data_IF_221291762981
#
_entry.id   IF_221291762981
#
_cell.length_a   1.000
_cell.length_b   1.000
_cell.length_c   1.000
_cell.angle_alpha   90.00
_cell.angle_beta   90.00
_cell.angle_gamma   90.00
#
_symmetry.space_group_name_H-M   'P 1'
#
loop_
_entity.id
_entity.type
_entity.pdbx_description
1 polymer ?
2 non-polymer ?
3 non-polymer ?
4 water ?
#
# COMPACT_ATOMS: atom_id res chain seq x y z
N UNK A 2 -16.05 6.32 16.77
CA UNK A 2 -15.26 5.58 15.79
C UNK A 2 -14.77 6.51 14.68
N UNK A 3 -13.50 6.37 14.32
CA UNK A 3 -12.90 7.11 13.22
C UNK A 3 -12.75 6.16 12.04
N UNK A 4 -13.42 6.46 10.94
CA UNK A 4 -13.31 5.67 9.72
C UNK A 4 -12.32 6.35 8.78
N UNK A 5 -11.37 5.58 8.27
CA UNK A 5 -10.29 6.11 7.43
C UNK A 5 -10.28 5.35 6.11
N UNK A 6 -10.53 6.06 5.01
CA UNK A 6 -10.42 5.49 3.67
C UNK A 6 -8.97 5.53 3.21
N UNK A 7 -8.44 4.38 2.81
CA UNK A 7 -7.06 4.28 2.34
C UNK A 7 -7.05 3.60 0.98
N UNK A 8 -6.25 4.14 0.06
CA UNK A 8 -6.12 3.60 -1.28
C UNK A 8 -4.77 2.91 -1.40
N UNK A 9 -4.77 1.74 -2.03
CA UNK A 9 -3.56 0.95 -2.30
C UNK A 9 -3.30 1.03 -3.79
N UNK A 10 -2.13 1.55 -4.17
CA UNK A 10 -1.85 1.86 -5.56
C UNK A 10 -0.48 1.32 -5.95
N UNK A 11 -0.30 1.10 -7.24
CA UNK A 11 0.95 0.59 -7.77
C UNK A 11 0.74 -0.19 -9.05
N UNK A 12 1.87 -0.54 -9.70
CA UNK A 12 1.84 -1.24 -10.98
C UNK A 12 1.20 -2.62 -10.83
N UNK A 13 0.89 -3.22 -11.98
CA UNK A 13 0.25 -4.53 -11.97
C UNK A 13 1.14 -5.58 -11.31
N UNK A 14 0.50 -6.47 -10.54
CA UNK A 14 1.09 -7.65 -9.94
C UNK A 14 2.06 -7.34 -8.79
N UNK A 15 2.08 -6.10 -8.29
CA UNK A 15 2.97 -5.80 -7.16
C UNK A 15 2.42 -6.35 -5.86
N UNK A 16 1.15 -6.70 -5.79
CA UNK A 16 0.57 -7.30 -4.62
C UNK A 16 -0.54 -6.50 -3.93
N UNK A 17 -1.18 -5.56 -4.63
CA UNK A 17 -2.18 -4.70 -4.01
C UNK A 17 -3.35 -5.50 -3.45
N UNK A 18 -3.97 -6.34 -4.28
CA UNK A 18 -5.12 -7.11 -3.83
C UNK A 18 -4.74 -8.07 -2.71
N UNK A 19 -3.58 -8.73 -2.84
CA UNK A 19 -3.10 -9.63 -1.79
C UNK A 19 -2.85 -8.89 -0.48
N UNK A 20 -2.29 -7.68 -0.55
CA UNK A 20 -2.05 -6.90 0.65
C UNK A 20 -3.35 -6.61 1.37
N UNK A 21 -4.38 -6.20 0.64
CA UNK A 21 -5.66 -5.88 1.26
C UNK A 21 -6.30 -7.15 1.84
N UNK A 22 -6.22 -8.26 1.12
CA UNK A 22 -6.78 -9.52 1.64
C UNK A 22 -6.01 -9.98 2.88
N UNK A 23 -4.69 -9.84 2.89
CA UNK A 23 -3.92 -10.22 4.07
C UNK A 23 -4.33 -9.41 5.28
N UNK A 24 -4.40 -8.09 5.13
CA UNK A 24 -4.64 -7.23 6.29
C UNK A 24 -6.05 -7.40 6.83
N UNK A 25 -7.05 -7.47 5.95
CA UNK A 25 -8.44 -7.47 6.41
C UNK A 25 -9.02 -8.87 6.63
N UNK A 26 -8.44 -9.90 6.02
CA UNK A 26 -8.95 -11.26 6.17
C UNK A 26 -7.95 -12.23 6.75
N UNK A 27 -6.66 -11.88 6.79
CA UNK A 27 -5.66 -12.78 7.36
C UNK A 27 -5.35 -13.99 6.49
N UNK A 28 -5.49 -13.85 5.17
CA UNK A 28 -5.31 -14.96 4.26
C UNK A 28 -4.29 -14.58 3.19
N UNK A 29 -3.73 -15.61 2.56
CA UNK A 29 -2.88 -15.45 1.38
C UNK A 29 -3.11 -16.71 0.54
N UNK A 30 -3.93 -16.59 -0.50
CA UNK A 30 -4.36 -17.75 -1.25
C UNK A 30 -3.40 -18.05 -2.39
N UNK A 31 -3.50 -19.27 -2.91
CA UNK A 31 -2.85 -19.65 -4.15
C UNK A 31 -3.69 -19.32 -5.37
N UNK A 32 -4.60 -18.36 -5.23
CA UNK A 32 -5.50 -17.98 -6.33
C UNK A 32 -4.69 -17.49 -7.52
N UNK A 33 -5.16 -17.83 -8.72
CA UNK A 33 -4.46 -17.42 -9.94
C UNK A 33 -4.69 -15.95 -10.25
N UNK A 34 -5.95 -15.53 -10.36
CA UNK A 34 -6.32 -14.15 -10.65
C UNK A 34 -7.02 -13.59 -9.42
N UNK A 35 -6.23 -13.13 -8.46
CA UNK A 35 -6.78 -12.64 -7.20
C UNK A 35 -7.60 -11.38 -7.42
N UNK A 36 -8.80 -11.36 -6.87
CA UNK A 36 -9.74 -10.26 -7.06
C UNK A 36 -10.51 -10.04 -5.78
N UNK A 37 -10.80 -8.78 -5.47
CA UNK A 37 -11.69 -8.41 -4.39
C UNK A 37 -13.02 -8.01 -5.03
N UNK A 38 -14.05 -8.82 -4.82
CA UNK A 38 -15.32 -8.63 -5.48
C UNK A 38 -16.09 -7.41 -5.07
N UNK A 39 -15.57 -6.61 -4.14
CA UNK A 39 -16.22 -5.40 -3.65
C UNK A 39 -15.24 -4.24 -3.77
N UNK A 40 -15.74 -3.03 -3.48
CA UNK A 40 -14.92 -1.83 -3.59
C UNK A 40 -13.79 -1.83 -2.56
N UNK A 41 -14.09 -2.24 -1.32
CA UNK A 41 -13.09 -2.18 -0.27
C UNK A 41 -13.31 -3.31 0.73
N UNK A 42 -12.23 -3.70 1.38
CA UNK A 42 -12.26 -4.52 2.58
C UNK A 42 -11.93 -3.63 3.77
N UNK A 43 -12.26 -4.09 4.96
CA UNK A 43 -12.04 -3.25 6.12
C UNK A 43 -11.60 -4.06 7.33
N UNK A 44 -10.93 -3.37 8.24
CA UNK A 44 -10.47 -3.94 9.50
C UNK A 44 -10.63 -2.89 10.58
N UNK A 45 -11.22 -3.27 11.70
CA UNK A 45 -11.51 -2.36 12.81
C UNK A 45 -10.51 -2.68 13.93
N UNK A 46 -9.66 -1.70 14.25
CA UNK A 46 -8.58 -1.89 15.20
C UNK A 46 -8.59 -0.75 16.19
N UNK A 47 -7.85 -0.92 17.29
CA UNK A 47 -7.63 0.13 18.27
C UNK A 47 -6.28 0.77 17.98
N UNK A 48 -6.28 2.10 17.87
CA UNK A 48 -5.08 2.87 17.55
C UNK A 48 -4.99 4.00 18.55
N UNK A 49 -3.97 3.96 19.41
CA UNK A 49 -3.76 5.01 20.41
C UNK A 49 -5.03 5.29 21.20
N UNK A 50 -5.59 4.23 21.76
CA UNK A 50 -6.78 4.30 22.63
C UNK A 50 -8.00 4.84 21.89
N UNK A 51 -8.10 4.55 20.59
CA UNK A 51 -9.24 4.97 19.77
C UNK A 51 -9.68 3.84 18.85
N UNK A 52 -10.99 3.74 18.65
CA UNK A 52 -11.54 2.77 17.70
C UNK A 52 -11.44 3.34 16.28
N UNK A 53 -10.75 2.61 15.40
CA UNK A 53 -10.52 3.04 14.03
C UNK A 53 -11.00 1.96 13.07
N UNK A 54 -11.73 2.37 12.04
CA UNK A 54 -12.20 1.48 10.98
C UNK A 54 -11.46 1.83 9.69
N UNK A 55 -10.48 0.99 9.32
CA UNK A 55 -9.68 1.20 8.13
C UNK A 55 -10.36 0.53 6.94
N UNK A 56 -10.71 1.33 5.93
CA UNK A 56 -11.38 0.85 4.73
C UNK A 56 -10.37 0.90 3.60
N UNK A 57 -9.96 -0.27 3.10
CA UNK A 57 -8.86 -0.39 2.15
C UNK A 57 -9.41 -0.60 0.75
N UNK A 58 -9.27 0.41 -0.11
CA UNK A 58 -9.78 0.36 -1.47
C UNK A 58 -8.71 -0.14 -2.44
N UNK A 59 -9.08 -1.14 -3.24
CA UNK A 59 -8.22 -1.71 -4.26
C UNK A 59 -8.29 -0.88 -5.54
N UNK A 60 -7.22 -0.93 -6.35
CA UNK A 60 -7.14 -0.20 -7.60
C UNK A 60 -6.55 -1.10 -8.68
N UNK A 61 -6.63 -0.63 -9.93
CA UNK A 61 -6.05 -1.33 -11.06
C UNK A 61 -4.63 -0.81 -11.35
N UNK A 62 -3.84 -1.64 -12.00
CA UNK A 62 -2.48 -1.28 -12.36
C UNK A 62 -2.41 -0.34 -13.55
N UNK A 65 -4.31 1.38 -16.08
CA UNK A 65 -5.35 2.39 -15.89
C UNK A 65 -4.79 3.62 -15.18
N UNK A 66 -3.85 4.30 -15.82
CA UNK A 66 -3.21 5.46 -15.20
C UNK A 66 -4.04 6.73 -15.33
N UNK A 67 -4.98 6.78 -16.27
CA UNK A 67 -5.83 7.95 -16.42
C UNK A 67 -7.27 7.62 -16.03
N UNK A 70 -10.82 7.69 -10.19
CA UNK A 70 -11.90 6.73 -10.06
C UNK A 70 -12.51 6.77 -8.65
N UNK A 71 -13.56 5.98 -8.44
CA UNK A 71 -14.21 5.94 -7.14
C UNK A 71 -13.24 5.54 -6.03
N UNK A 72 -12.16 4.83 -6.36
CA UNK A 72 -11.19 4.44 -5.35
C UNK A 72 -10.44 5.66 -4.82
N UNK A 73 -10.00 6.56 -5.72
CA UNK A 73 -9.22 7.70 -5.28
C UNK A 73 -10.08 8.77 -4.61
N UNK A 74 -11.36 8.86 -4.96
CA UNK A 74 -12.22 9.94 -4.48
C UNK A 74 -12.35 9.89 -2.96
N UNK A 75 -11.94 10.98 -2.31
CA UNK A 75 -12.06 11.07 -0.86
C UNK A 75 -11.04 10.28 -0.09
N UNK A 76 -9.99 9.78 -0.74
CA UNK A 76 -8.98 9.00 -0.04
C UNK A 76 -8.29 9.85 1.02
N UNK A 77 -8.06 9.25 2.18
CA UNK A 77 -7.47 9.95 3.30
C UNK A 77 -6.06 9.49 3.64
N UNK A 78 -5.61 8.38 3.08
CA UNK A 78 -4.24 7.91 3.22
C UNK A 78 -3.95 6.97 2.05
N UNK A 79 -2.66 6.77 1.77
CA UNK A 79 -2.26 6.07 0.55
C UNK A 79 -1.08 5.13 0.83
N UNK A 80 -1.15 3.94 0.26
CA UNK A 80 -0.04 2.99 0.24
C UNK A 80 0.47 2.92 -1.19
N UNK A 81 1.73 3.32 -1.38
CA UNK A 81 2.41 3.22 -2.67
C UNK A 81 3.22 1.92 -2.68
N UNK A 82 2.87 0.98 -3.54
CA UNK A 82 3.48 -0.35 -3.55
C UNK A 82 4.28 -0.54 -4.84
N UNK A 83 5.52 -1.00 -4.70
CA UNK A 83 6.25 -1.60 -5.82
C UNK A 83 6.75 -2.98 -5.39
N UNK A 84 7.30 -3.72 -6.34
CA UNK A 84 7.70 -5.10 -6.12
C UNK A 84 9.22 -5.25 -6.15
N UNK A 85 9.73 -6.06 -5.23
CA UNK A 85 11.14 -6.40 -5.19
C UNK A 85 11.64 -6.94 -6.52
N UNK A 86 10.80 -7.65 -7.27
CA UNK A 86 11.22 -8.33 -8.48
C UNK A 86 10.81 -7.61 -9.76
N UNK A 87 10.29 -6.38 -9.65
CA UNK A 87 9.75 -5.66 -10.80
C UNK A 87 10.39 -4.29 -10.87
N UNK A 88 11.40 -4.15 -11.74
CA UNK A 88 12.14 -2.90 -11.87
C UNK A 88 11.23 -1.75 -12.31
N UNK A 89 10.37 -1.99 -13.30
CA UNK A 89 9.49 -0.93 -13.78
C UNK A 89 8.53 -0.47 -12.69
N UNK A 90 8.09 -1.39 -11.82
CA UNK A 90 7.20 -1.00 -10.72
C UNK A 90 7.90 -0.05 -9.76
N UNK A 91 9.22 -0.21 -9.58
CA UNK A 91 9.98 0.72 -8.77
C UNK A 91 10.13 2.07 -9.47
N UNK A 92 10.43 2.07 -10.77
CA UNK A 92 10.61 3.33 -11.48
C UNK A 92 9.31 4.11 -11.64
N UNK A 93 8.16 3.45 -11.49
CA UNK A 93 6.87 4.11 -11.60
C UNK A 93 6.41 4.76 -10.30
N UNK A 94 7.18 4.62 -9.21
CA UNK A 94 6.69 5.05 -7.90
C UNK A 94 6.41 6.55 -7.89
N UNK A 95 7.34 7.34 -8.44
CA UNK A 95 7.16 8.79 -8.44
C UNK A 95 5.89 9.19 -9.19
N UNK A 96 5.57 8.50 -10.29
CA UNK A 96 4.39 8.85 -11.06
C UNK A 96 3.11 8.52 -10.30
N UNK A 97 3.06 7.36 -9.64
CA UNK A 97 1.92 7.05 -8.78
C UNK A 97 1.76 8.09 -7.69
N UNK A 98 2.87 8.54 -7.10
CA UNK A 98 2.82 9.59 -6.10
C UNK A 98 2.23 10.88 -6.67
N UNK A 99 2.66 11.28 -7.86
CA UNK A 99 2.12 12.50 -8.46
C UNK A 99 0.63 12.35 -8.76
N UNK A 100 0.22 11.17 -9.22
CA UNK A 100 -1.19 10.94 -9.51
C UNK A 100 -2.06 11.13 -8.27
N UNK A 101 -1.65 10.56 -7.14
CA UNK A 101 -2.42 10.69 -5.91
C UNK A 101 -2.44 12.14 -5.43
N UNK A 102 -1.28 12.79 -5.42
CA UNK A 102 -1.20 14.17 -4.97
C UNK A 102 -2.04 15.09 -5.84
N UNK A 103 -2.03 14.84 -7.16
CA UNK A 103 -2.78 15.71 -8.07
C UNK A 103 -4.28 15.46 -7.99
N UNK A 104 -4.68 14.20 -7.81
CA UNK A 104 -6.10 13.85 -7.81
C UNK A 104 -6.74 13.90 -6.44
N UNK A 105 -5.95 13.80 -5.37
CA UNK A 105 -6.50 13.79 -4.01
C UNK A 105 -5.91 14.92 -3.18
N UNK A 106 -4.59 14.98 -3.12
CA UNK A 106 -3.88 15.97 -2.33
C UNK A 106 -2.74 15.32 -1.57
N UNK A 107 -2.18 16.06 -0.61
CA UNK A 107 -1.03 15.59 0.16
C UNK A 107 -1.52 14.86 1.41
N UNK A 108 -1.95 13.61 1.19
CA UNK A 108 -2.47 12.77 2.26
C UNK A 108 -1.35 11.92 2.84
N UNK A 109 -1.47 11.42 4.08
CA UNK A 109 -0.45 10.51 4.61
C UNK A 109 -0.22 9.33 3.67
N UNK A 110 1.05 9.08 3.36
CA UNK A 110 1.43 8.09 2.36
C UNK A 110 2.65 7.31 2.83
N UNK A 111 2.65 6.00 2.58
CA UNK A 111 3.76 5.12 2.91
C UNK A 111 4.23 4.42 1.64
N UNK A 112 5.55 4.37 1.45
CA UNK A 112 6.16 3.61 0.37
C UNK A 112 6.43 2.19 0.84
N UNK A 113 6.06 1.21 0.02
CA UNK A 113 6.17 -0.20 0.39
C UNK A 113 6.90 -0.96 -0.73
N UNK A 114 7.95 -1.68 -0.37
CA UNK A 114 8.59 -2.65 -1.26
C UNK A 114 8.08 -4.03 -0.87
N UNK A 115 7.15 -4.56 -1.67
CA UNK A 115 6.54 -5.83 -1.38
C UNK A 115 7.38 -6.97 -1.99
N UNK A 116 7.04 -8.20 -1.57
CA UNK A 116 7.68 -9.42 -2.06
C UNK A 116 9.14 -9.52 -1.63
N UNK A 117 9.44 -9.00 -0.43
CA UNK A 117 10.81 -9.04 0.08
C UNK A 117 11.26 -10.48 0.32
N UNK A 118 10.32 -11.43 0.40
CA UNK A 118 10.69 -12.84 0.49
C UNK A 118 11.34 -13.36 -0.79
N UNK A 119 11.26 -12.61 -1.89
CA UNK A 119 11.91 -12.97 -3.15
C UNK A 119 13.20 -12.21 -3.35
N UNK A 120 13.90 -11.90 -2.25
CA UNK A 120 15.08 -11.04 -2.30
C UNK A 120 16.18 -11.62 -3.18
N UNK A 121 16.23 -12.93 -3.36
CA UNK A 121 17.26 -13.52 -4.22
C UNK A 121 17.12 -13.04 -5.66
N UNK A 122 15.90 -12.74 -6.10
CA UNK A 122 15.65 -12.23 -7.44
C UNK A 122 15.43 -10.73 -7.44
N UNK A 123 15.99 -10.01 -6.47
CA UNK A 123 15.78 -8.58 -6.37
C UNK A 123 16.47 -7.85 -7.50
N UNK A 124 15.81 -6.80 -8.00
CA UNK A 124 16.42 -5.89 -8.95
C UNK A 124 16.40 -4.45 -8.46
N UNK A 125 16.25 -4.26 -7.15
CA UNK A 125 16.28 -2.94 -6.53
C UNK A 125 17.33 -2.98 -5.43
N UNK A 126 18.34 -2.12 -5.55
CA UNK A 126 19.33 -1.99 -4.49
C UNK A 126 18.70 -1.34 -3.27
N UNK A 127 19.15 -1.78 -2.09
CA UNK A 127 18.65 -1.19 -0.84
C UNK A 127 18.89 0.31 -0.82
N UNK A 128 20.08 0.75 -1.24
CA UNK A 128 20.36 2.18 -1.28
C UNK A 128 19.43 2.91 -2.24
N UNK A 129 19.10 2.28 -3.37
CA UNK A 129 18.20 2.90 -4.34
C UNK A 129 16.84 3.18 -3.71
N UNK A 130 16.27 2.17 -3.04
CA UNK A 130 14.93 2.33 -2.47
C UNK A 130 14.92 3.31 -1.31
N UNK A 131 15.95 3.25 -0.45
CA UNK A 131 16.03 4.18 0.66
C UNK A 131 16.22 5.61 0.17
N UNK A 132 17.05 5.80 -0.85
CA UNK A 132 17.26 7.14 -1.39
C UNK A 132 16.00 7.70 -2.03
N UNK A 133 15.20 6.84 -2.68
CA UNK A 133 13.93 7.29 -3.22
C UNK A 133 12.98 7.76 -2.11
N UNK A 134 12.85 6.95 -1.05
CA UNK A 134 11.98 7.33 0.06
C UNK A 134 12.39 8.67 0.65
N UNK A 135 13.70 8.90 0.80
CA UNK A 135 14.17 10.16 1.36
C UNK A 135 13.89 11.32 0.42
N UNK A 136 14.01 11.11 -0.90
CA UNK A 136 13.67 12.18 -1.85
C UNK A 136 12.19 12.53 -1.77
N UNK A 137 11.33 11.51 -1.77
CA UNK A 137 9.89 11.74 -1.69
C UNK A 137 9.41 12.06 -0.28
N UNK A 138 10.30 11.97 0.72
CA UNK A 138 9.95 12.24 2.12
C UNK A 138 8.80 11.34 2.58
N UNK A 139 8.96 10.03 2.35
CA UNK A 139 7.93 9.05 2.67
C UNK A 139 8.50 7.98 3.58
N UNK A 140 7.71 7.59 4.59
CA UNK A 140 8.03 6.42 5.38
C UNK A 140 8.08 5.20 4.48
N UNK A 141 9.10 4.36 4.69
CA UNK A 141 9.40 3.25 3.77
C UNK A 141 9.41 1.93 4.55
N UNK A 142 8.64 0.96 4.06
CA UNK A 142 8.57 -0.37 4.64
C UNK A 142 8.90 -1.41 3.58
N UNK A 143 9.67 -2.42 3.99
CA UNK A 143 9.87 -3.63 3.20
C UNK A 143 8.93 -4.69 3.74
N UNK A 144 8.01 -5.17 2.90
CA UNK A 144 6.98 -6.09 3.34
C UNK A 144 7.02 -7.37 2.52
N UNK A 145 6.45 -8.42 3.12
CA UNK A 145 6.13 -9.67 2.42
C UNK A 145 4.69 -9.99 2.78
N UNK A 146 3.77 -9.74 1.85
CA UNK A 146 2.38 -10.13 2.06
C UNK A 146 2.29 -11.64 2.25
N UNK A 147 3.07 -12.39 1.49
CA UNK A 147 3.04 -13.85 1.56
C UNK A 147 3.36 -14.35 2.96
N UNK A 148 4.33 -13.72 3.62
CA UNK A 148 4.77 -14.17 4.94
C UNK A 148 4.23 -13.31 6.08
N UNK A 149 3.33 -12.37 5.76
CA UNK A 149 2.72 -11.48 6.75
C UNK A 149 3.78 -10.69 7.51
N UNK A 150 4.68 -10.07 6.76
CA UNK A 150 5.80 -9.31 7.31
C UNK A 150 5.59 -7.82 7.02
N UNK A 151 5.50 -7.03 8.09
CA UNK A 151 5.39 -5.57 8.03
C UNK A 151 4.10 -5.08 7.38
N UNK A 152 3.11 -5.95 7.19
CA UNK A 152 1.84 -5.48 6.64
C UNK A 152 1.06 -4.70 7.69
N UNK A 153 0.96 -5.25 8.91
CA UNK A 153 0.24 -4.57 9.98
C UNK A 153 0.87 -3.22 10.28
N UNK A 154 2.20 -3.15 10.27
CA UNK A 154 2.90 -1.90 10.60
C UNK A 154 2.59 -0.79 9.60
N UNK A 155 2.39 -1.13 8.33
CA UNK A 155 2.09 -0.13 7.31
C UNK A 155 0.79 0.59 7.63
N UNK A 156 -0.28 -0.18 7.87
CA UNK A 156 -1.58 0.46 8.06
C UNK A 156 -1.69 1.11 9.44
N UNK A 157 -1.00 0.57 10.44
CA UNK A 157 -0.98 1.22 11.75
C UNK A 157 -0.29 2.59 11.67
N UNK A 158 0.82 2.67 10.93
CA UNK A 158 1.48 3.96 10.73
C UNK A 158 0.54 4.97 10.07
N UNK A 159 -0.12 4.57 8.99
CA UNK A 159 -1.00 5.49 8.28
C UNK A 159 -2.16 5.94 9.16
N UNK A 160 -2.76 5.01 9.90
CA UNK A 160 -3.84 5.39 10.80
C UNK A 160 -3.38 6.41 11.83
N UNK A 161 -2.21 6.18 12.44
CA UNK A 161 -1.69 7.10 13.44
C UNK A 161 -1.40 8.47 12.85
N UNK A 162 -0.89 8.52 11.62
CA UNK A 162 -0.59 9.82 11.00
C UNK A 162 -1.86 10.55 10.63
N UNK A 163 -2.91 9.84 10.23
CA UNK A 163 -4.18 10.52 9.97
C UNK A 163 -4.77 11.09 11.25
N UNK A 164 -4.68 10.33 12.35
CA UNK A 164 -5.17 10.84 13.63
C UNK A 164 -4.29 11.96 14.16
N UNK A 165 -2.98 11.87 13.94
CA UNK A 165 -2.02 12.85 14.43
C UNK A 165 -0.93 13.11 13.39
#
# INVERSE_FOLDING_TARGET
SEVAIKMVVVGNGAVGKSSMIQRYCKGIFTKDYKKTIGVDFLERQIQVNDEDVRLMLWDTAGQEEFDAITKAYRGAQACVLVFSTTDRESFEAVSSWREKVVAEVGDIPTVLVQNKIDLLDDSCIKNEEAEALAKRLKLRFYRTSVKEDLNVNEVFKYLAEKYLQK
#
